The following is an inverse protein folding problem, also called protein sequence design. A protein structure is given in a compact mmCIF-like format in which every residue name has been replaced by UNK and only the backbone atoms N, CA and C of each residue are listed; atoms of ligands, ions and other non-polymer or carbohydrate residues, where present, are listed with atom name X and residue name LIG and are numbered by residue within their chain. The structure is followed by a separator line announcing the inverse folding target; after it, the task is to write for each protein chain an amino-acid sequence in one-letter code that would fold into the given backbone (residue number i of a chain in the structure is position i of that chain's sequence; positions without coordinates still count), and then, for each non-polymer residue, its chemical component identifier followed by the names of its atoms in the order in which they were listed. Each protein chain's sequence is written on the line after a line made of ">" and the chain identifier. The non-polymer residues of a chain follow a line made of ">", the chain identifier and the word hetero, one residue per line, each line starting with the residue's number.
data_IF_199361304917
#
_entry.id   IF_199361304917
#
_cell.length_a   1.000
_cell.length_b   1.000
_cell.length_c   1.000
_cell.angle_alpha   90.00
_cell.angle_beta   90.00
_cell.angle_gamma   90.00
#
_symmetry.space_group_name_H-M   'P 1'
#
loop_
_entity.id
_entity.type
_entity.pdbx_description
1 polymer ?
#
# COMPACT_ATOMS: atom_id res chain seq x y z
N UNK A 1 0.92 2.90 3.28
CA UNK A 1 0.88 4.10 4.66
C UNK A 1 1.80 3.75 5.59
N UNK A 2 1.56 4.67 6.19
CA UNK A 2 2.84 4.90 7.26
C UNK A 2 1.73 4.33 8.56
N UNK A 3 0.91 4.40 8.81
CA UNK A 3 -0.21 4.00 9.78
C UNK A 3 -1.50 4.15 9.43
N UNK A 4 -2.46 3.47 10.37
CA UNK A 4 -3.28 2.61 10.22
C UNK A 4 -4.70 3.92 10.18
N UNK A 5 -4.60 4.94 10.93
CA UNK A 5 -5.26 6.72 10.51
C UNK A 5 -5.39 7.05 9.39
N UNK A 6 -4.18 6.73 8.31
CA UNK A 6 -4.45 7.22 6.78
C UNK A 6 -5.57 6.51 6.39
N UNK A 7 -6.26 5.63 6.93
CA UNK A 7 -7.18 4.74 6.20
C UNK A 7 -8.21 5.78 5.40
N UNK A 8 -8.47 6.66 5.76
CA UNK A 8 -9.62 7.46 5.45
C UNK A 8 -9.18 8.62 4.44
N UNK A 9 -8.04 9.12 4.44
CA UNK A 9 -7.20 9.38 3.01
C UNK A 9 -7.68 9.05 2.10
N UNK A 10 -7.75 7.79 2.24
CA UNK A 10 -7.16 6.88 0.61
C UNK A 10 -8.49 5.84 0.33
N UNK A 11 -9.22 5.99 1.41
CA UNK A 11 -11.37 4.83 1.62
C UNK A 11 -11.65 5.87 2.25
N UNK A 12 -13.48 5.66 1.56
CA UNK A 12 -14.73 5.36 1.67
C UNK A 12 -15.26 4.76 2.19
N UNK A 13 -16.66 4.49 3.20
CA UNK A 13 -17.04 3.26 3.69
C UNK A 13 -16.45 2.87 4.53
N UNK A 14 -15.64 2.85 5.56
CA UNK A 14 -14.83 1.71 5.94
C UNK A 14 -15.32 1.41 7.57
N UNK A 15 -15.44 -0.22 6.54
CA UNK A 15 -16.15 -1.34 7.54
C UNK A 15 -15.75 -1.26 8.88
N UNK A 16 -16.53 -1.59 10.23
CA UNK A 16 -15.56 -2.21 11.37
C UNK A 16 -14.34 -3.24 11.12
N UNK A 17 -15.19 -4.17 10.75
CA UNK A 17 -14.12 -5.48 10.26
C UNK A 17 -12.57 -5.09 9.30
N UNK A 18 -13.06 -4.11 8.82
CA UNK A 18 -11.24 -3.81 8.18
C UNK A 18 -10.78 -2.98 9.08
N UNK A 19 -11.51 -1.88 9.71
CA UNK A 19 -10.68 -0.95 10.81
C UNK A 19 -9.97 -2.28 12.14
N UNK A 20 -10.80 -3.05 12.32
CA UNK A 20 -10.25 -4.21 13.47
C UNK A 20 -9.01 -5.26 12.95
N UNK A 21 -9.34 -5.32 11.56
CA UNK A 21 -8.48 -6.07 10.88
C UNK A 21 -6.76 -5.21 10.30
N UNK A 22 -6.72 -3.79 10.16
CA UNK A 22 -5.59 -3.22 10.25
C UNK A 22 -5.82 -3.29 11.87
N UNK A 23 -5.90 -2.61 12.79
CA UNK A 23 -5.33 -2.25 14.26
C UNK A 23 -5.16 -4.31 14.58
N UNK A 24 -5.12 -5.27 14.25
CA UNK A 24 -4.76 -6.28 14.40
C UNK A 24 -3.52 -6.55 13.68
N UNK A 25 -3.23 -6.81 12.25
CA UNK A 25 -2.44 -6.81 11.37
C UNK A 25 -1.73 -5.82 11.06
N UNK A 26 -1.68 -4.88 11.29
CA UNK A 26 -0.84 -3.44 10.29
C UNK A 26 -0.01 -2.80 12.04
N UNK A 27 1.43 -2.57 11.96
CA UNK A 27 2.64 -3.07 10.61
C UNK A 27 2.12 -4.81 10.19
N UNK A 28 2.09 -5.26 8.97
CA UNK A 28 2.25 -6.67 8.78
C UNK A 28 2.01 -6.61 7.19
N UNK A 29 1.47 -7.94 6.90
CA UNK A 29 1.67 -8.38 5.32
C UNK A 29 0.09 -8.30 5.00
N UNK A 30 -0.61 -7.78 5.66
CA UNK A 30 -2.07 -7.61 5.41
C UNK A 30 -2.27 -6.83 4.62
N UNK A 31 -2.87 -6.61 3.17
CA UNK A 31 -3.36 -5.74 2.17
C UNK A 31 -4.88 -5.82 2.41
N UNK A 32 -5.66 -4.54 2.84
CA UNK A 32 -7.02 -4.37 2.30
C UNK A 32 -7.61 -3.51 1.55
N UNK A 33 -8.30 -4.32 0.70
CA UNK A 33 -9.33 -3.50 -0.72
C UNK A 33 -10.54 -3.24 -0.13
N UNK A 34 -10.86 -1.70 -0.34
CA UNK A 34 -11.90 -0.13 0.37
C UNK A 34 -11.77 -0.25 -0.99
N UNK A 35 -13.22 0.33 -0.80
CA UNK A 35 -14.17 1.81 -1.52
C UNK A 35 -13.00 2.87 -1.22
N UNK A 36 -12.43 3.25 -3.09
CA UNK A 36 -11.37 4.38 -3.03
C UNK A 36 -12.35 5.66 -2.80
N UNK A 37 -11.64 7.17 -1.97
CA UNK A 37 -11.92 8.06 -1.79
C UNK A 37 -11.48 8.41 -2.99
N UNK A 38 -12.33 10.28 -3.22
CA UNK A 38 -12.81 10.90 -4.46
C UNK A 38 -11.30 11.08 -5.24
N UNK A 39 -9.92 11.47 -4.39
CA UNK A 39 -8.93 12.02 -4.60
C UNK A 39 -7.90 10.79 -5.55
N UNK A 40 -8.74 9.41 -5.39
CA UNK A 40 -7.51 8.06 -5.70
C UNK A 40 -8.08 8.00 -7.38
N UNK A 41 -6.66 8.90 -7.81
CA UNK A 41 -7.02 8.61 -9.71
C UNK A 41 -7.07 7.59 -9.90
N UNK A 42 -7.16 7.07 -11.09
CA UNK A 42 -7.19 5.81 -12.00
C UNK A 42 -6.22 5.33 -12.19
N UNK A 43 -4.66 6.15 -12.09
CA UNK A 43 -3.57 5.67 -12.35
C UNK A 43 -2.92 5.26 -10.81
N UNK A 44 -3.78 4.78 -10.18
CA UNK A 44 -3.65 3.92 -8.77
C UNK A 44 -4.55 2.74 -9.21
N UNK A 45 -5.60 3.08 -9.40
CA UNK A 45 -6.48 1.72 -9.16
C UNK A 45 -6.71 0.66 -10.28
N UNK A 46 -6.27 1.32 -11.85
CA UNK A 46 -6.47 0.75 -12.90
C UNK A 46 -7.84 1.04 -13.34
N UNK A 47 -8.58 2.03 -13.03
CA UNK A 47 -9.83 2.86 -13.23
C UNK A 47 -10.91 1.74 -12.30
N UNK A 48 -11.03 1.04 -11.29
CA UNK A 48 -11.54 0.50 -10.38
C UNK A 48 -12.30 1.48 -9.35
N UNK A 49 -13.06 1.23 -8.78
CA UNK A 49 -13.83 1.52 -7.50
C UNK A 49 -13.29 1.68 -6.21
N UNK A 50 -12.09 0.30 -6.27
CA UNK A 50 -11.52 0.24 -4.97
C UNK A 50 -10.00 0.15 -4.80
N UNK A 51 -9.37 0.80 -4.11
CA UNK A 51 -8.01 1.16 -3.53
C UNK A 51 -7.34 -0.22 -2.95
N UNK A 52 -6.51 -0.82 -2.89
CA UNK A 52 -5.47 -1.44 -2.14
C UNK A 52 -4.72 -0.75 -1.13
N UNK A 53 -4.65 -1.13 0.02
CA UNK A 53 -4.07 -0.30 0.62
C UNK A 53 -3.10 -1.21 2.48
N UNK A 54 -1.96 -1.06 2.20
CA UNK A 54 -1.05 -1.68 3.60
C UNK A 54 -0.12 -0.38 4.26
N UNK A 55 0.11 -1.39 5.41
CA UNK A 55 1.18 -0.58 6.19
C UNK A 55 1.83 -1.68 6.72
N UNK A 56 3.05 -1.49 5.62
CA UNK A 56 4.00 -2.50 5.96
C UNK A 56 5.27 -2.74 6.57
N UNK A 57 5.69 -3.89 7.17
CA UNK A 57 6.36 -4.14 8.71
C UNK A 57 7.58 -4.20 8.62
N UNK A 58 8.45 -2.76 7.59
CA UNK A 58 9.47 -2.98 7.20
C UNK A 58 9.98 -1.95 7.99
N UNK A 59 11.03 -1.54 8.92
CA UNK A 59 11.90 -0.53 9.29
C UNK A 59 12.15 0.98 8.43
N UNK A 60 12.49 0.23 7.53
CA UNK A 60 13.03 1.27 6.17
C UNK A 60 11.93 1.47 5.36
N UNK A 61 10.85 0.86 5.24
CA UNK A 61 9.94 1.22 4.29
C UNK A 61 8.97 2.29 5.33
N UNK A 62 8.47 2.00 6.48
CA UNK A 62 8.15 2.79 7.81
C UNK A 62 8.81 4.32 7.21
N UNK A 63 9.98 4.47 7.23
CA UNK A 63 10.80 6.01 7.85
C UNK A 63 10.95 6.45 5.61
N UNK A 64 10.98 5.90 4.72
CA UNK A 64 10.63 6.40 3.85
C UNK A 64 8.75 6.94 3.76
N UNK A 65 7.93 6.56 4.14
CA UNK A 65 6.62 6.56 3.83
C UNK A 65 6.25 7.88 5.01
N UNK A 66 6.94 7.95 6.47
CA UNK A 66 6.69 8.71 7.07
C UNK A 66 7.58 9.90 6.94
N UNK A 67 8.87 10.42 6.38
CA UNK A 67 9.52 11.16 5.61
C UNK A 67 8.89 11.47 4.23
N UNK A 68 8.25 10.96 3.33
CA UNK A 68 7.02 11.40 2.45
C UNK A 68 5.75 11.48 2.55
N UNK A 69 5.75 12.03 4.01
CA UNK A 69 3.93 12.56 4.42
C UNK A 69 2.92 12.32 4.04
N UNK A 70 2.79 10.55 3.08
CA UNK A 70 1.98 10.25 2.62
C UNK A 70 1.71 8.72 1.65
N UNK A 71 0.86 8.38 0.88
CA UNK A 71 0.67 6.90 0.59
C UNK A 71 1.99 6.51 -0.72
N UNK A 72 2.66 5.45 -0.67
CA UNK A 72 3.15 5.24 -2.33
C UNK A 72 2.93 4.65 -3.07
N UNK A 73 2.40 4.43 -4.25
CA UNK A 73 2.16 3.45 -4.57
C UNK A 73 3.15 2.51 -5.39
N UNK A 74 3.12 1.57 -4.73
CA UNK A 74 4.21 0.33 -4.79
C UNK A 74 3.80 -1.06 -5.23
N UNK A 75 3.98 -1.68 -6.66
CA UNK A 75 4.01 -3.08 -6.76
C UNK A 75 5.35 -3.42 -6.81
N UNK A 76 5.41 -4.65 -6.69
CA UNK A 76 6.48 -5.57 -7.22
C UNK A 76 7.79 -4.82 -7.74
N UNK A 77 8.78 -4.58 -7.49
CA UNK A 77 10.10 -3.48 -8.12
C UNK A 77 10.93 -4.12 -8.97
N UNK A 78 9.67 -4.95 -10.07
CA UNK A 78 10.19 -6.01 -11.40
C UNK A 78 9.20 -5.66 -12.69
N UNK A 79 9.70 -5.39 -13.88
CA UNK A 79 9.35 -5.55 -15.29
C UNK A 79 8.11 -6.67 -15.26
N UNK A 80 7.35 -6.12 -16.04
CA UNK A 80 5.84 -7.20 -15.99
C UNK A 80 5.80 -8.21 -16.50
N UNK A 81 5.90 -9.44 -15.84
CA UNK A 81 6.36 -11.29 -16.22
C UNK A 81 7.33 -11.47 -15.77
N UNK A 82 8.08 -11.00 -14.90
CA UNK A 82 9.34 -11.40 -14.25
C UNK A 82 8.96 -11.72 -12.71
N UNK A 83 9.63 -12.46 -12.02
CA UNK A 83 9.52 -13.20 -10.64
C UNK A 83 10.05 -11.56 -9.87
N UNK A 84 9.25 -11.89 -8.92
CA UNK A 84 9.54 -10.44 -7.71
C UNK A 84 10.65 -10.51 -7.10
N UNK A 85 11.27 -9.07 -6.92
CA UNK A 85 12.45 -9.32 -6.39
C UNK A 85 12.28 -9.46 -5.11
N UNK A 86 13.16 -10.11 -4.18
CA UNK A 86 13.69 -10.11 -2.68
C UNK A 86 14.81 -9.78 -2.00
N UNK A 87 15.77 -8.75 -3.26
CA UNK A 87 16.94 -8.20 -2.93
C UNK A 87 17.47 -7.19 -3.95
N UNK A 88 18.06 -6.40 -3.19
CA UNK A 88 18.38 -4.83 -3.59
C UNK A 88 19.10 -5.26 -5.54
N UNK A 89 19.72 -6.39 -5.53
CA UNK A 89 20.40 -7.12 -6.15
C UNK A 89 19.36 -7.39 -8.03
N UNK A 90 18.07 -8.26 -7.15
CA UNK A 90 17.80 -7.97 -8.13
C UNK A 90 16.41 -7.19 -8.74
N UNK A 91 16.31 -5.88 -7.97
CA UNK A 91 16.01 -4.99 -8.82
C UNK A 91 16.88 -4.43 -9.48
N UNK A 92 18.30 -4.13 -8.87
CA UNK A 92 19.16 -3.58 -9.99
C UNK A 92 19.36 -4.34 -11.22
N UNK A 93 19.46 -5.64 -11.24
CA UNK A 93 19.34 -6.17 -12.76
C UNK A 93 18.11 -5.74 -13.68
N UNK A 94 17.21 -5.01 -13.06
CA UNK A 94 15.86 -4.99 -14.05
C UNK A 94 16.14 -3.29 -14.05
N UNK A 95 16.41 -2.53 -13.66
CA UNK A 95 16.28 -1.16 -13.56
C UNK A 95 18.06 -0.19 -13.01
#
# INVERSE_FOLDING_TARGET
>A
LACAEQLSDWAIDLPDAAKLLAKAFWPGPLTLILKRAARVGDWITGGQSTVGLRVPNHALALRVLTAFGSGLAAPSANRFGHVSPTTAGHVRAEF
#
